data_IF_209797888846
#
_entry.id   IF_209797888846
#
_cell.length_a   1.000
_cell.length_b   1.000
_cell.length_c   1.000
_cell.angle_alpha   90.00
_cell.angle_beta   90.00
_cell.angle_gamma   90.00
#
_symmetry.space_group_name_H-M   'P 1'
#
loop_
_entity.id
_entity.type
_entity.pdbx_description
1 polymer ?
#
# COMPACT_ATOMS: atom_id res chain seq x y z
N UNK A 1 -25.28 18.78 10.08
CA UNK A 1 -24.52 18.10 10.37
C UNK A 1 -24.54 17.34 11.66
N UNK A 2 -25.01 17.41 13.45
CA UNK A 2 -25.31 17.31 14.05
C UNK A 2 -26.69 15.81 14.36
N UNK A 3 -27.94 16.58 13.48
CA UNK A 3 -29.31 16.04 13.46
C UNK A 3 -28.46 14.61 12.67
N UNK A 4 -27.82 15.07 11.69
CA UNK A 4 -27.07 13.45 10.94
C UNK A 4 -26.38 12.59 11.38
N UNK A 5 -26.13 12.76 12.82
CA UNK A 5 -25.65 11.65 13.40
C UNK A 5 -26.52 11.02 14.61
N UNK A 6 -27.60 10.80 14.10
CA UNK A 6 -28.85 10.41 15.55
C UNK A 6 -29.09 8.85 14.41
N UNK A 7 -29.11 9.27 13.10
CA UNK A 7 -29.06 7.87 11.80
C UNK A 7 -28.68 6.92 12.40
N UNK A 8 -27.03 7.33 12.16
CA UNK A 8 -25.83 6.09 12.55
C UNK A 8 -25.74 5.62 13.54
N UNK A 9 -25.84 6.87 14.72
CA UNK A 9 -25.89 6.26 16.00
C UNK A 9 -27.34 5.50 16.65
N UNK A 10 -28.79 5.20 16.31
CA UNK A 10 -29.49 4.46 16.18
C UNK A 10 -29.67 3.13 15.46
N UNK A 11 -29.08 3.47 14.13
CA UNK A 11 -28.94 1.75 13.65
C UNK A 11 -27.64 1.20 13.43
N UNK A 12 -26.59 1.98 13.54
CA UNK A 12 -25.86 0.88 13.61
C UNK A 12 -24.70 0.77 14.59
N UNK A 13 -23.85 -0.11 14.87
CA UNK A 13 -23.32 -0.96 16.18
C UNK A 13 -22.44 0.37 16.47
N UNK A 14 -22.20 0.35 17.94
CA UNK A 14 -21.37 1.19 18.57
C UNK A 14 -19.80 0.18 18.10
N UNK A 15 -18.51 0.88 17.99
CA UNK A 15 -17.49 0.42 18.27
C UNK A 15 -16.77 -0.46 19.23
N UNK A 16 -17.55 -0.21 20.06
CA UNK A 16 -17.48 -0.94 21.55
C UNK A 16 -18.10 -2.38 21.26
N UNK A 17 -19.17 -2.11 21.22
CA UNK A 17 -20.08 -3.34 19.91
C UNK A 17 -19.36 -4.17 18.94
N UNK A 18 -19.22 -3.54 18.13
CA UNK A 18 -18.22 -4.07 16.79
C UNK A 18 -16.79 -4.99 16.71
N UNK A 19 -16.03 -4.57 18.31
CA UNK A 19 -14.99 -4.89 18.72
C UNK A 19 -15.11 -5.90 19.49
N UNK A 20 -16.13 -6.33 20.15
CA UNK A 20 -16.50 -7.61 21.01
C UNK A 20 -16.08 -8.62 20.27
N UNK A 21 -17.00 -9.25 19.08
CA UNK A 21 -16.50 -10.07 18.16
C UNK A 21 -15.14 -10.64 17.94
N UNK A 22 -14.35 -9.70 17.44
CA UNK A 22 -12.84 -9.59 17.20
C UNK A 22 -12.21 -10.26 18.00
N UNK A 23 -12.21 -9.34 19.18
CA UNK A 23 -11.88 -9.94 20.79
C UNK A 23 -12.33 -11.32 21.42
N UNK A 24 -13.25 -11.73 20.94
CA UNK A 24 -13.65 -12.69 21.37
C UNK A 24 -13.18 -13.58 20.56
N UNK A 25 -12.82 -13.83 19.04
CA UNK A 25 -12.52 -14.52 18.51
C UNK A 25 -10.66 -14.81 18.43
N UNK A 26 -10.12 -13.80 19.12
CA UNK A 26 -8.82 -13.59 19.53
C UNK A 26 -8.25 -13.97 20.84
N UNK A 27 -8.79 -14.07 21.76
CA UNK A 27 -8.80 -13.61 23.33
C UNK A 27 -8.94 -15.14 23.89
N UNK A 28 -10.40 -15.41 23.24
CA UNK A 28 -11.15 -16.91 23.83
C UNK A 28 -10.42 -18.00 23.71
N UNK A 29 -10.49 -18.49 25.10
CA UNK A 29 -9.10 -19.91 25.03
C UNK A 29 -9.90 -20.72 24.61
N UNK A 30 -10.93 -20.71 24.45
CA UNK A 30 -11.61 -22.13 24.17
C UNK A 30 -11.96 -21.84 22.54
N UNK A 31 -11.07 -20.99 21.94
CA UNK A 31 -11.32 -21.28 20.31
C UNK A 31 -9.81 -21.23 19.88
N UNK A 32 -8.83 -20.97 20.47
CA UNK A 32 -7.62 -21.54 20.28
C UNK A 32 -7.39 -22.90 20.37
N UNK A 33 -8.15 -23.58 20.50
CA UNK A 33 -7.99 -25.22 20.64
C UNK A 33 -9.19 -25.81 19.79
N UNK A 34 -8.51 -26.70 18.79
CA UNK A 34 -10.11 -27.49 17.90
C UNK A 34 -10.06 -26.99 16.32
N UNK A 35 -10.66 -26.81 15.70
CA UNK A 35 -10.54 -26.55 14.09
C UNK A 35 -11.06 -25.37 13.59
N UNK A 36 -9.65 -24.72 12.24
CA UNK A 36 -10.05 -23.29 12.18
C UNK A 36 -11.29 -23.17 11.36
N UNK A 37 -11.51 -22.83 10.58
CA UNK A 37 -12.48 -21.69 9.87
C UNK A 37 -13.79 -21.55 9.99
N UNK A 38 -14.19 -21.16 11.33
CA UNK A 38 -15.33 -20.84 12.25
C UNK A 38 -15.84 -19.20 11.77
N UNK A 39 -16.94 -19.36 11.74
CA UNK A 39 -17.16 -17.40 11.76
C UNK A 39 -18.05 -17.26 13.06
N UNK A 40 -17.12 -16.07 13.27
CA UNK A 40 -17.96 -15.71 15.13
C UNK A 40 -18.81 -14.62 14.41
N UNK A 41 -19.72 -14.05 15.38
CA UNK A 41 -20.35 -13.43 15.02
C UNK A 41 -21.64 -13.06 16.23
N UNK A 42 -21.48 -11.82 16.77
CA UNK A 42 -22.07 -11.45 18.40
C UNK A 42 -21.54 -12.55 19.39
N UNK A 43 -19.82 -12.62 18.94
CA UNK A 43 -19.35 -13.12 20.28
C UNK A 43 -19.72 -15.05 20.14
N UNK A 44 -20.62 -15.38 19.12
CA UNK A 44 -20.69 -16.90 19.21
C UNK A 44 -20.61 -17.21 17.47
N UNK A 45 -20.31 -18.43 17.53
CA UNK A 45 -19.87 -19.35 16.06
C UNK A 45 -21.19 -18.95 15.67
N UNK A 46 -21.37 -18.95 14.04
CA UNK A 46 -22.55 -18.97 13.21
C UNK A 46 -22.03 -19.76 12.11
N UNK A 47 -22.99 -20.32 11.11
CA UNK A 47 -22.90 -20.56 10.22
C UNK A 47 -22.64 -19.60 9.07
N UNK A 48 -21.78 -19.68 8.00
CA UNK A 48 -21.77 -18.89 6.46
C UNK A 48 -22.53 -18.65 5.76
N UNK A 49 -23.58 -17.81 5.74
CA UNK A 49 -24.42 -17.65 4.81
C UNK A 49 -24.54 -17.53 3.19
N UNK A 50 -23.36 -17.86 2.81
CA UNK A 50 -22.53 -18.23 1.60
C UNK A 50 -22.11 -19.74 1.38
N UNK A 51 -22.26 -20.50 0.49
CA UNK A 51 -22.32 -21.86 0.34
C UNK A 51 -20.62 -22.13 -0.29
N UNK A 52 -20.15 -21.23 -0.86
CA UNK A 52 -18.98 -20.81 -1.46
C UNK A 52 -17.75 -20.78 -0.47
N UNK A 53 -18.24 -20.40 0.98
CA UNK A 53 -16.85 -20.63 1.20
C UNK A 53 -16.36 -21.74 2.07
N UNK A 54 -17.02 -22.70 1.96
CA UNK A 54 -16.80 -24.33 2.20
C UNK A 54 -16.26 -25.36 0.86
N UNK A 55 -15.76 -24.01 -0.03
CA UNK A 55 -15.67 -24.60 -1.15
C UNK A 55 -13.79 -24.93 -1.20
N UNK A 56 -13.47 -26.11 -1.11
CA UNK A 56 -11.98 -26.42 -1.66
C UNK A 56 -11.61 -25.67 -2.85
N UNK A 57 -12.04 -26.25 -3.70
CA UNK A 57 -11.63 -25.20 -4.98
C UNK A 57 -11.71 -24.41 -5.15
N UNK A 58 -12.81 -23.38 -4.90
CA UNK A 58 -13.09 -22.13 -5.14
C UNK A 58 -12.10 -21.34 -4.30
N UNK A 59 -11.57 -21.85 -3.21
CA UNK A 59 -10.49 -21.37 -2.14
C UNK A 59 -9.43 -21.36 -2.53
N UNK A 60 -9.14 -22.97 -3.19
CA UNK A 60 -7.84 -22.90 -4.02
C UNK A 60 -7.25 -22.18 -4.59
N UNK A 61 -8.41 -21.65 -5.82
CA UNK A 61 -8.61 -21.08 -7.28
C UNK A 61 -7.93 -19.45 -6.87
N UNK A 62 -8.65 -18.92 -5.92
CA UNK A 62 -8.31 -17.71 -5.02
C UNK A 62 -7.35 -17.45 -4.43
N UNK A 63 -6.49 -18.72 -3.89
CA UNK A 63 -5.46 -18.14 -3.75
C UNK A 63 -4.37 -18.33 -4.66
N UNK A 64 -4.48 -18.92 -5.29
CA UNK A 64 -3.28 -18.84 -6.77
C UNK A 64 -3.68 -18.08 -7.52
N UNK A 65 -4.69 -17.33 -7.81
CA UNK A 65 -5.00 -16.30 -8.43
C UNK A 65 -4.31 -14.58 -7.84
N UNK A 66 -4.88 -15.12 -6.55
CA UNK A 66 -3.79 -13.56 -5.78
C UNK A 66 -2.68 -14.11 -5.09
N UNK A 67 -1.93 -15.09 -5.53
CA UNK A 67 -0.54 -14.78 -5.25
C UNK A 67 -0.14 -14.32 -6.54
N UNK A 68 -0.54 -14.92 -7.77
CA UNK A 68 -0.40 -14.83 -9.31
C UNK A 68 -0.28 -13.28 -9.43
N UNK A 69 -1.55 -12.40 -8.83
CA UNK A 69 -1.77 -11.26 -9.01
C UNK A 69 -0.74 -10.06 -8.34
N UNK A 70 -0.47 -10.61 -6.98
CA UNK A 70 0.30 -9.76 -6.13
C UNK A 70 1.86 -10.06 -6.71
N UNK A 71 2.64 -11.39 -7.39
CA UNK A 71 4.21 -11.33 -7.56
C UNK A 71 3.67 -10.13 -9.17
N UNK A 72 2.58 -10.25 -10.12
CA UNK A 72 2.86 -9.41 -10.75
C UNK A 72 2.62 -7.94 -11.03
N UNK A 73 2.08 -7.47 -9.84
CA UNK A 73 1.61 -6.17 -9.32
C UNK A 73 3.30 -6.20 -8.76
N UNK A 74 3.86 -6.55 -7.80
CA UNK A 74 4.90 -6.61 -7.03
C UNK A 74 6.50 -5.90 -8.22
N UNK A 75 6.13 -6.78 -8.94
CA UNK A 75 6.93 -6.68 -10.11
C UNK A 75 6.77 -5.34 -11.23
N UNK A 76 5.42 -5.27 -11.49
CA UNK A 76 5.25 -3.96 -12.15
C UNK A 76 5.84 -2.84 -11.25
N UNK A 77 5.60 -2.88 -10.12
CA UNK A 77 5.67 -1.50 -9.00
C UNK A 77 7.09 -1.36 -9.21
N UNK A 78 7.83 -2.47 -8.62
CA UNK A 78 9.40 -2.61 -8.99
C UNK A 78 10.09 -1.80 -10.25
N UNK A 79 9.88 -2.57 -11.51
CA UNK A 79 9.76 -1.60 -12.61
C UNK A 79 9.38 -0.32 -13.10
N UNK A 80 8.69 0.17 -12.61
CA UNK A 80 8.22 1.44 -12.41
C UNK A 80 8.97 2.53 -11.66
N UNK A 81 9.12 1.84 -10.25
CA UNK A 81 10.10 2.76 -9.73
C UNK A 81 11.87 2.42 -9.83
N UNK A 82 12.58 1.52 -10.35
CA UNK A 82 13.68 1.38 -11.24
C UNK A 82 13.38 2.25 -12.51
N UNK A 83 12.34 2.46 -12.64
CA UNK A 83 12.68 3.47 -14.56
C UNK A 83 12.03 4.85 -13.93
N UNK A 84 11.19 5.40 -13.08
CA UNK A 84 11.49 6.10 -11.89
C UNK A 84 12.85 7.06 -12.22
N UNK A 85 13.47 6.41 -11.14
CA UNK A 85 14.83 6.09 -10.80
C UNK A 85 16.09 6.30 -11.50
N UNK A 86 15.68 5.65 -12.72
CA UNK A 86 16.95 5.62 -13.49
C UNK A 86 16.44 6.86 -14.61
N UNK A 87 15.19 7.57 -14.73
CA UNK A 87 15.30 8.80 -15.32
C UNK A 87 14.92 9.84 -14.78
N UNK A 88 15.49 10.15 -12.93
CA UNK A 88 15.52 10.91 -12.32
C UNK A 88 17.33 11.01 -12.35
N UNK A 89 17.92 9.67 -12.01
CA UNK A 89 19.43 9.71 -12.58
C UNK A 89 20.07 10.76 -13.72
N UNK A 90 19.41 10.42 -14.61
CA UNK A 90 19.93 10.75 -15.80
C UNK A 90 19.51 12.34 -15.69
N UNK A 91 18.36 13.01 -15.31
CA UNK A 91 18.01 14.22 -15.45
C UNK A 91 19.15 14.94 -14.78
N UNK A 92 19.28 14.55 -13.53
CA UNK A 92 20.48 14.99 -12.44
C UNK A 92 21.28 14.97 -12.76
N UNK A 93 22.34 13.82 -14.07
CA UNK A 93 23.40 13.83 -14.49
C UNK A 93 23.52 15.33 -15.33
N UNK A 94 22.50 15.44 -16.35
CA UNK A 94 22.46 16.32 -17.35
C UNK A 94 22.57 17.74 -16.65
N UNK A 95 21.68 18.12 -15.73
CA UNK A 95 21.59 19.47 -14.84
C UNK A 95 23.37 19.73 -14.26
N UNK A 96 23.95 18.57 -13.55
CA UNK A 96 25.42 18.42 -13.44
C UNK A 96 26.04 18.78 -14.67
N UNK A 97 25.81 18.44 -15.47
CA UNK A 97 26.57 18.61 -16.45
C UNK A 97 26.37 19.96 -17.61
N UNK A 98 24.92 20.13 -17.34
CA UNK A 98 24.96 21.83 -17.46
C UNK A 98 25.65 22.55 -16.55
N UNK A 99 25.49 22.80 -15.61
CA UNK A 99 26.08 23.54 -14.90
C UNK A 99 27.44 23.79 -14.35
N UNK A 100 28.59 22.14 -15.10
CA UNK A 100 29.88 22.26 -14.92
C UNK A 100 29.93 23.11 -16.37
N UNK A 101 29.46 23.36 -17.35
CA UNK A 101 29.69 23.75 -18.40
C UNK A 101 29.35 25.12 -18.23
N UNK A 102 28.12 25.50 -18.11
CA UNK A 102 28.17 27.37 -17.53
C UNK A 102 28.83 28.26 -16.55
N UNK A 103 29.85 26.92 -15.47
CA UNK A 103 30.79 27.34 -14.54
C UNK A 103 32.24 27.07 -15.76
N UNK A 104 32.26 26.78 -16.64
CA UNK A 104 33.72 27.07 -17.26
C UNK A 104 33.46 28.25 -18.43
N UNK A 105 32.37 27.97 -18.67
CA UNK A 105 32.39 29.39 -19.80
C UNK A 105 31.82 30.60 -18.72
N UNK A 106 32.05 30.58 -17.70
CA UNK A 106 31.98 31.75 -16.66
C UNK A 106 33.67 32.17 -16.48
N UNK A 107 34.06 31.34 -16.26
CA UNK A 107 35.34 31.43 -16.35
C UNK A 107 36.51 31.47 -17.25
N UNK A 108 36.21 31.21 -18.56
CA UNK A 108 36.79 31.46 -19.68
C UNK A 108 36.40 32.78 -20.61
N UNK A 109 35.27 33.80 -19.85
CA UNK A 109 35.07 34.46 -19.83
C UNK A 109 35.91 35.88 -19.18
N UNK A 110 35.75 35.31 -18.06
CA UNK A 110 36.72 36.15 -17.08
C UNK A 110 38.07 36.31 -17.40
N UNK A 111 38.25 34.92 -17.88
CA UNK A 111 40.02 35.20 -18.30
C UNK A 111 40.20 36.14 -19.88
N UNK A 112 39.08 36.09 -20.35
CA UNK A 112 39.09 36.85 -21.62
C UNK A 112 39.08 38.63 -21.36
N UNK A 113 38.33 39.01 -20.36
CA UNK A 113 38.06 39.72 -19.92
C UNK A 113 39.42 40.31 -19.09
N UNK A 114 40.06 39.81 -18.34
CA UNK A 114 41.44 39.86 -17.73
C UNK A 114 42.23 40.32 -18.97
N UNK A 115 42.20 39.27 -19.88
CA UNK A 115 43.58 39.11 -21.41
C UNK A 115 43.39 40.87 -21.94
N UNK A 116 42.36 41.22 -21.83
CA UNK A 116 41.89 42.62 -22.50
C UNK A 116 42.00 44.29 -22.09
N UNK A 117 42.19 43.68 -20.38
CA UNK A 117 42.87 44.86 -20.03
C UNK A 117 44.31 44.67 -19.81
N UNK A 118 45.16 44.30 -20.47
CA UNK A 118 46.42 44.42 -20.29
C UNK A 118 46.77 44.60 -21.49
#
# INVERSE_FOLDING_TARGET
>A
YVVGYAFPWLLLKSPFRGAQSILYAAMESSLAVGHGGRLIKECMEVDFARSDVRDDEVAKKLWEESDALIERTEKASAKARAAEKAAKDKDDEKKKEQEKIEEIEGLVDTIRKGKQKQ
#
